data_IF_744197931089
#
_entry.id   IF_744197931089
#
_cell.length_a   1.000
_cell.length_b   1.000
_cell.length_c   1.000
_cell.angle_alpha   90.00
_cell.angle_beta   90.00
_cell.angle_gamma   90.00
#
_symmetry.space_group_name_H-M   'P 1'
#
loop_
_entity.id
_entity.type
_entity.pdbx_description
1 polymer ?
#
# COMPACT_ATOMS: atom_id res chain seq x y z
N UNK A 1 26.21 7.15 25.53
CA UNK A 1 25.25 8.20 25.25
C UNK A 1 24.29 8.18 24.73
N UNK A 2 23.14 8.19 24.76
CA UNK A 2 21.74 7.31 23.70
C UNK A 2 21.57 8.26 22.63
N UNK A 3 22.02 8.17 21.20
CA UNK A 3 21.49 8.78 20.18
C UNK A 3 20.45 9.16 19.91
N UNK A 4 20.26 10.32 20.08
CA UNK A 4 19.03 11.00 19.40
C UNK A 4 18.62 10.28 18.45
N UNK A 5 16.86 9.92 18.76
CA UNK A 5 16.28 9.52 16.97
C UNK A 5 16.14 10.35 16.37
N UNK A 6 16.66 10.05 15.33
CA UNK A 6 16.61 11.10 14.00
C UNK A 6 15.01 12.10 13.76
N UNK A 7 14.88 12.94 13.27
CA UNK A 7 13.77 13.61 13.03
C UNK A 7 13.08 13.48 11.70
N UNK A 8 11.81 13.27 11.15
CA UNK A 8 11.56 12.74 10.37
C UNK A 8 11.18 14.80 9.50
N UNK A 9 11.72 15.43 8.47
CA UNK A 9 11.80 16.18 8.13
C UNK A 9 10.74 16.31 6.36
N UNK A 10 9.41 16.72 6.69
CA UNK A 10 8.67 16.40 5.89
C UNK A 10 9.44 16.68 4.13
N UNK A 11 10.08 17.99 4.15
CA UNK A 11 10.60 18.69 3.06
C UNK A 11 11.55 17.64 2.45
N UNK A 12 12.64 16.88 2.69
CA UNK A 12 13.54 15.79 2.73
C UNK A 12 13.02 14.29 2.04
N UNK A 13 11.67 14.16 2.19
CA UNK A 13 11.13 12.83 1.31
C UNK A 13 10.36 13.58 0.19
N UNK A 14 10.69 13.04 -1.20
CA UNK A 14 10.23 13.45 -2.73
C UNK A 14 9.54 12.50 -3.02
N UNK A 15 8.67 12.00 -3.03
CA UNK A 15 7.93 11.07 -3.81
C UNK A 15 8.46 11.11 -5.41
N UNK A 16 8.87 10.03 -6.11
CA UNK A 16 9.82 10.73 -7.67
C UNK A 16 9.06 9.76 -8.45
N UNK A 17 8.07 8.29 -8.31
CA UNK A 17 7.70 8.30 -9.04
C UNK A 17 6.85 7.45 -8.39
N UNK A 18 5.57 6.74 -9.24
CA UNK A 18 4.25 5.83 -8.79
C UNK A 18 4.34 5.09 -10.01
N UNK A 19 4.10 3.70 -10.03
CA UNK A 19 4.05 2.87 -10.92
C UNK A 19 2.77 1.67 -10.86
N UNK A 20 1.83 1.76 -11.51
CA UNK A 20 0.71 0.33 -11.52
C UNK A 20 1.10 -0.54 -12.48
N UNK A 21 1.92 -1.73 -11.53
CA UNK A 21 1.76 -3.09 -12.51
C UNK A 21 1.17 -3.86 -12.38
N UNK A 22 -0.02 -4.15 -11.63
CA UNK A 22 -0.81 -4.91 -11.37
C UNK A 22 -2.58 -4.39 -11.23
N UNK A 23 -3.59 -4.37 -12.35
CA UNK A 23 -4.46 -3.83 -12.36
C UNK A 23 -5.27 -4.71 -12.81
N UNK A 24 -6.02 -5.64 -12.17
CA UNK A 24 -6.86 -6.79 -12.35
C UNK A 24 -8.36 -7.04 -11.68
N UNK A 25 -9.71 -6.84 -12.41
CA UNK A 25 -10.97 -6.89 -12.21
C UNK A 25 -11.32 -8.34 -12.64
N UNK A 26 -11.73 -9.20 -12.00
CA UNK A 26 -12.50 -10.47 -12.33
C UNK A 26 -13.64 -10.50 -11.82
N UNK A 27 -14.91 -10.68 -12.46
CA UNK A 27 -16.18 -11.26 -12.23
C UNK A 27 -16.88 -12.60 -12.88
N UNK A 28 -17.29 -13.03 -12.16
CA UNK A 28 -17.95 -14.46 -12.12
C UNK A 28 -19.19 -14.07 -13.02
N UNK A 29 -19.37 -14.97 -13.96
CA UNK A 29 -20.92 -15.25 -14.83
C UNK A 29 -21.81 -14.72 -14.16
N UNK A 30 -22.00 -15.65 -12.90
CA UNK A 30 -23.55 -15.60 -12.15
C UNK A 30 -23.98 -14.42 -11.58
N UNK A 31 -22.69 -13.54 -11.85
CA UNK A 31 -22.48 -11.62 -11.20
C UNK A 31 -22.96 -10.98 -12.64
N UNK A 32 -23.06 -11.48 -13.16
CA UNK A 32 -22.97 -10.60 -14.53
C UNK A 32 -24.61 -10.73 -14.91
N UNK A 33 -24.84 -12.34 -15.17
CA UNK A 33 -26.65 -12.57 -14.87
C UNK A 33 -27.50 -12.16 -14.24
N UNK A 34 -27.43 -11.94 -12.92
CA UNK A 34 -28.03 -10.61 -11.85
C UNK A 34 -27.08 -10.44 -10.91
N UNK A 35 -26.39 -8.84 -11.48
CA UNK A 35 -25.51 -8.25 -10.53
C UNK A 35 -26.28 -7.75 -9.49
N UNK A 36 -26.07 -7.87 -8.41
CA UNK A 36 -26.31 -7.27 -6.58
C UNK A 36 -25.50 -5.94 -6.77
N UNK A 37 -26.08 -5.21 -5.92
CA UNK A 37 -25.14 -4.06 -5.39
C UNK A 37 -24.44 -4.27 -4.30
N UNK A 38 -22.87 -3.92 -4.55
CA UNK A 38 -22.03 -4.32 -3.43
C UNK A 38 -22.38 -3.30 -1.98
N UNK A 39 -22.41 -4.70 -0.82
CA UNK A 39 -22.61 -3.55 0.57
C UNK A 39 -21.10 -3.70 1.41
N UNK A 40 -20.50 -4.56 1.06
CA UNK A 40 -19.46 -4.62 1.66
C UNK A 40 -17.84 -5.57 0.45
N UNK A 41 -16.95 -5.37 1.42
CA UNK A 41 -16.22 -6.13 0.77
C UNK A 41 -14.89 -6.28 1.99
N UNK A 42 -13.97 -8.10 1.51
CA UNK A 42 -12.91 -7.98 2.07
C UNK A 42 -11.83 -7.47 1.73
N UNK A 43 -10.64 -7.02 2.27
CA UNK A 43 -10.19 -5.74 2.25
C UNK A 43 -8.39 -7.18 2.89
N UNK A 44 -7.85 -7.14 1.60
CA UNK A 44 -6.14 -8.00 2.37
C UNK A 44 -5.02 -6.49 1.55
N UNK A 45 -4.21 -6.42 2.10
CA UNK A 45 -2.87 -5.75 1.54
C UNK A 45 -1.75 -6.14 2.15
N UNK A 46 -0.34 -6.58 1.45
CA UNK A 46 0.85 -7.31 1.56
C UNK A 46 1.62 -5.69 0.60
N UNK A 47 2.65 -5.88 1.19
CA UNK A 47 4.06 -5.21 0.58
C UNK A 47 4.95 -6.21 0.09
N UNK A 48 6.10 -4.99 -0.19
CA UNK A 48 7.41 -5.27 -0.49
C UNK A 48 8.38 -3.93 -0.25
N UNK A 49 9.25 -4.13 1.10
CA UNK A 49 9.89 -3.02 1.23
C UNK A 49 11.36 -3.21 0.06
N UNK A 50 12.23 -2.35 -0.25
CA UNK A 50 13.59 -1.83 -0.78
C UNK A 50 14.19 -0.86 -0.42
N UNK A 51 16.01 -0.88 -0.13
CA UNK A 51 16.39 0.64 0.23
C UNK A 51 17.92 0.35 -0.42
N UNK A 52 18.10 1.83 -0.61
CA UNK A 52 19.18 1.85 -1.59
C UNK A 52 19.95 3.15 -0.51
N UNK A 53 21.01 3.29 0.15
CA UNK A 53 21.58 4.27 0.94
C UNK A 53 22.25 4.93 0.19
N UNK A 54 23.42 4.66 -0.92
CA UNK A 54 24.01 5.01 -1.58
C UNK A 54 23.28 6.30 -2.38
N UNK A 55 22.08 5.50 -3.52
CA UNK A 55 21.26 7.02 -4.06
C UNK A 55 20.22 7.33 -3.01
N UNK A 56 20.34 7.23 -1.99
CA UNK A 56 19.51 7.87 -0.69
C UNK A 56 17.96 7.20 -1.27
N UNK A 57 17.15 6.06 -2.10
CA UNK A 57 16.07 6.04 -2.41
C UNK A 57 15.23 5.02 -1.69
N UNK A 58 14.23 4.94 -1.37
CA UNK A 58 13.54 3.86 -0.39
C UNK A 58 12.02 3.42 -1.88
N UNK A 59 11.98 1.84 -2.30
CA UNK A 59 10.64 1.75 -2.74
C UNK A 59 9.58 0.78 -1.70
N UNK A 60 8.62 1.21 -2.41
CA UNK A 60 7.63 0.58 -1.68
C UNK A 60 6.71 -0.04 -2.83
N UNK A 61 6.30 -1.60 -3.00
CA UNK A 61 5.49 -2.48 -3.60
C UNK A 61 4.17 -2.37 -2.75
N UNK A 62 2.98 -2.34 -2.83
CA UNK A 62 2.25 -2.25 -2.31
C UNK A 62 1.35 -3.42 -3.04
N UNK A 63 0.62 -4.49 -2.54
CA UNK A 63 -0.42 -5.20 -3.45
C UNK A 63 -1.98 -5.17 -2.54
N UNK A 64 -2.95 -5.01 -3.41
CA UNK A 64 -4.48 -4.91 -2.47
C UNK A 64 -5.02 -6.15 -3.21
N UNK A 65 -6.13 -6.42 -2.45
CA UNK A 65 -7.11 -7.54 -2.71
C UNK A 65 -8.31 -6.68 -2.09
N UNK A 66 -9.71 -7.03 -2.81
CA UNK A 66 -10.62 -6.26 -2.75
C UNK A 66 -11.80 -7.65 -3.42
N UNK A 67 -12.78 -8.22 -2.45
CA UNK A 67 -13.25 -8.97 -2.67
C UNK A 67 -14.48 -8.36 -2.18
N UNK A 68 -15.77 -8.47 -3.23
CA UNK A 68 -17.17 -7.99 -2.99
C UNK A 68 -17.90 -9.13 -1.65
N UNK A 69 -18.65 -8.68 -1.26
CA UNK A 69 -19.49 -9.58 -0.32
C UNK A 69 -21.17 -9.11 -0.16
N UNK A 70 -21.92 -9.83 0.13
CA UNK A 70 -23.18 -9.53 0.46
C UNK A 70 -23.54 -9.27 1.97
N UNK A 71 -24.65 -8.75 2.53
CA UNK A 71 -25.21 -8.27 3.58
C UNK A 71 -24.78 -9.29 4.40
N UNK A 72 -24.75 -10.95 4.20
CA UNK A 72 -24.65 -12.12 4.82
C UNK A 72 -22.91 -11.99 4.63
N UNK A 73 -22.17 -11.76 4.51
CA UNK A 73 -20.55 -11.84 4.01
C UNK A 73 -20.09 -12.77 3.24
N UNK A 74 -21.20 -13.39 2.06
CA UNK A 74 -20.76 -14.24 1.19
C UNK A 74 -20.39 -13.94 -0.01
N UNK A 75 -19.29 -14.19 -0.46
CA UNK A 75 -19.15 -13.45 -2.03
C UNK A 75 -19.39 -13.77 -2.86
N UNK A 76 -19.72 -12.35 -3.66
CA UNK A 76 -20.52 -12.15 -4.82
C UNK A 76 -19.60 -12.58 -6.27
N UNK A 77 -18.54 -13.09 -6.15
CA UNK A 77 -18.01 -13.69 -7.59
C UNK A 77 -17.13 -12.18 -7.97
N UNK A 78 -16.49 -10.71 -7.15
CA UNK A 78 -16.60 -9.63 -8.01
C UNK A 78 -15.04 -9.81 -7.20
N UNK A 79 -13.89 -9.89 -8.07
CA UNK A 79 -12.72 -9.45 -6.67
C UNK A 79 -11.70 -8.27 -7.56
N UNK A 80 -11.09 -7.71 -7.08
CA UNK A 80 -9.95 -6.49 -7.68
C UNK A 80 -8.74 -6.99 -7.19
N UNK A 81 -7.65 -6.84 -7.78
CA UNK A 81 -6.38 -6.59 -7.25
C UNK A 81 -5.88 -6.02 -8.22
N UNK A 82 -4.72 -5.13 -7.70
CA UNK A 82 -3.81 -4.01 -8.10
C UNK A 82 -2.33 -4.45 -7.23
N UNK A 83 -1.61 -4.08 -8.45
CA UNK A 83 0.08 -4.08 -7.58
C UNK A 83 0.41 -2.43 -8.08
N UNK A 84 0.98 -1.32 -7.18
CA UNK A 84 1.21 -0.50 -7.30
C UNK A 84 3.22 -0.13 -6.30
N UNK A 85 3.89 -0.03 -7.21
CA UNK A 85 4.69 0.43 -6.67
C UNK A 85 5.04 2.19 -6.66
N UNK A 86 5.42 2.78 -5.72
CA UNK A 86 6.00 3.78 -5.16
C UNK A 86 7.85 4.06 -5.16
N UNK A 87 8.64 4.72 -5.80
CA UNK A 87 9.54 5.03 -5.29
C UNK A 87 9.95 6.99 -4.55
N UNK A 88 10.75 6.03 -3.17
CA UNK A 88 10.99 7.68 -2.84
C UNK A 88 12.19 8.11 -2.75
N UNK A 89 12.47 9.55 -2.38
CA UNK A 89 13.89 9.84 -2.66
C UNK A 89 13.82 10.33 -1.51
N UNK A 90 14.92 9.71 -0.02
CA UNK A 90 14.72 10.13 1.41
C UNK A 90 16.13 10.88 1.74
N UNK A 91 16.60 12.26 1.23
CA UNK A 91 17.45 13.00 1.52
C UNK A 91 18.74 12.37 2.23
N UNK A 92 18.15 12.40 3.69
CA UNK A 92 18.96 11.93 5.28
C UNK A 92 18.07 10.65 5.45
N UNK A 93 18.24 9.72 4.72
CA UNK A 93 17.92 8.22 4.31
C UNK A 93 18.61 7.24 5.73
N UNK A 94 20.08 7.39 5.53
CA UNK A 94 20.85 6.99 6.42
C UNK A 94 20.83 7.03 7.49
N UNK A 95 19.82 8.81 8.23
CA UNK A 95 20.03 8.62 9.43
C UNK A 95 18.96 7.69 9.97
N UNK A 96 18.25 7.37 9.33
CA UNK A 96 17.13 6.16 10.11
C UNK A 96 17.70 4.68 9.95
N UNK A 97 18.62 4.54 9.06
CA UNK A 97 18.66 2.78 8.93
C UNK A 97 19.89 2.41 9.82
N UNK A 98 19.86 1.36 9.75
CA UNK A 98 21.10 0.62 10.53
C UNK A 98 20.91 -0.70 10.26
N UNK A 99 22.50 -1.18 10.07
CA UNK A 99 22.70 -2.64 9.67
C UNK A 99 22.34 -3.42 11.06
N UNK A 100 21.93 -4.55 10.87
CA UNK A 100 21.52 -5.48 11.88
C UNK A 100 22.60 -6.38 12.06
N UNK A 101 23.04 -7.34 12.73
CA UNK A 101 23.82 -8.62 12.96
C UNK A 101 24.41 -9.15 11.84
N UNK A 102 23.41 -9.27 10.84
CA UNK A 102 23.77 -10.53 9.81
C UNK A 102 23.52 -9.54 8.14
N UNK A 103 23.83 -7.98 8.66
CA UNK A 103 24.47 -7.58 7.54
C UNK A 103 23.33 -6.78 6.38
N UNK A 104 21.60 -7.38 7.22
CA UNK A 104 20.66 -6.64 6.68
C UNK A 104 20.35 -5.27 7.22
N UNK A 105 19.75 -4.17 6.43
CA UNK A 105 19.30 -2.93 6.79
C UNK A 105 18.11 -2.88 6.83
N UNK A 106 17.86 -2.33 8.25
CA UNK A 106 16.68 -2.00 9.15
C UNK A 106 16.42 -0.57 8.98
N UNK A 107 15.10 -0.42 8.40
CA UNK A 107 14.54 1.35 8.68
C UNK A 107 14.07 1.30 10.03
N UNK A 108 13.87 3.01 10.55
CA UNK A 108 13.46 3.05 11.84
C UNK A 108 11.53 3.07 11.30
N UNK A 109 11.40 2.47 12.06
CA UNK A 109 9.90 2.52 11.76
C UNK A 109 8.56 3.28 11.82
N UNK A 110 9.40 4.27 12.42
CA UNK A 110 8.69 5.63 11.61
C UNK A 110 8.59 6.32 11.13
N UNK A 111 9.94 6.10 9.97
CA UNK A 111 10.25 6.11 8.77
C UNK A 111 9.32 5.54 8.11
N UNK A 112 9.69 4.33 8.22
CA UNK A 112 9.02 3.11 7.56
C UNK A 112 7.47 3.34 7.25
N UNK A 113 6.80 3.52 8.21
CA UNK A 113 5.37 3.97 8.35
C UNK A 113 4.83 5.00 7.82
N UNK A 114 5.64 6.27 7.88
CA UNK A 114 5.80 7.79 7.36
C UNK A 114 5.44 7.38 5.78
N UNK A 115 6.66 6.81 5.07
CA UNK A 115 6.74 6.29 3.66
C UNK A 115 5.59 5.31 3.73
N UNK A 116 5.12 4.59 4.13
CA UNK A 116 4.22 3.50 3.60
C UNK A 116 2.80 4.04 4.07
N UNK A 117 2.62 5.54 5.23
CA UNK A 117 1.25 6.03 5.04
C UNK A 117 0.55 7.02 3.95
N UNK A 118 1.95 7.29 2.99
CA UNK A 118 1.78 8.45 2.27
C UNK A 118 1.78 7.30 0.82
N UNK A 119 2.56 6.44 0.68
CA UNK A 119 2.33 4.83 -0.69
C UNK A 119 1.01 4.87 -0.83
N UNK A 120 0.26 4.18 1.13
CA UNK A 120 -1.08 4.03 1.19
C UNK A 120 -2.18 5.22 0.94
N UNK A 121 -2.19 6.21 1.05
CA UNK A 121 -2.78 7.11 0.88
C UNK A 121 -3.32 7.39 -0.98
N UNK A 122 -1.79 7.65 -1.02
CA UNK A 122 -1.82 7.70 -3.08
C UNK A 122 -2.85 6.38 -3.82
N UNK A 123 -2.27 5.71 -3.42
CA UNK A 123 -3.05 4.03 -3.72
C UNK A 123 -4.44 3.69 -3.40
N UNK A 124 -4.79 4.95 -2.62
CA UNK A 124 -6.58 4.82 -1.99
C UNK A 124 -6.97 5.41 -3.28
N UNK A 125 -6.18 6.82 -3.65
CA UNK A 125 -6.98 7.72 -4.38
C UNK A 125 -6.81 7.38 -5.68
N UNK A 126 -6.03 6.65 -6.16
CA UNK A 126 -5.69 5.80 -7.73
C UNK A 126 -6.85 4.09 -7.79
N UNK A 127 -7.14 4.04 -6.59
CA UNK A 127 -7.82 2.82 -6.73
C UNK A 127 -9.24 3.44 -6.87
N UNK A 128 -9.74 4.20 -6.42
CA UNK A 128 -10.76 5.03 -5.96
C UNK A 128 -11.24 5.54 -7.46
N UNK A 129 -10.69 5.98 -8.08
CA UNK A 129 -10.56 6.83 -9.44
C UNK A 129 -10.35 5.40 -10.43
N UNK A 130 -9.79 4.14 -10.22
CA UNK A 130 -9.31 3.32 -11.54
C UNK A 130 -10.73 2.34 -11.44
N UNK A 131 -11.32 2.17 -9.95
CA UNK A 131 -12.46 1.14 -9.89
C UNK A 131 -13.93 2.04 -10.58
N UNK A 132 -13.32 3.27 -10.83
CA UNK A 132 -14.96 4.26 -11.13
C UNK A 132 -15.66 3.44 -12.35
N UNK A 133 -16.95 3.48 -12.39
CA UNK A 133 -17.75 2.91 -13.53
C UNK A 133 -17.68 1.20 -14.19
N UNK A 134 -16.68 0.73 -12.70
CA UNK A 134 -16.90 -0.90 -12.73
C UNK A 134 -17.93 -1.22 -11.86
N UNK A 135 -18.14 -2.70 -11.53
CA UNK A 135 -18.61 -3.33 -10.33
C UNK A 135 -17.81 -2.90 -9.26
N UNK A 136 -17.21 -2.66 -8.77
CA UNK A 136 -16.34 -2.18 -7.33
C UNK A 136 -16.09 -0.08 -7.36
N UNK A 137 -17.50 0.51 -8.42
CA UNK A 137 -17.82 1.70 -8.93
C UNK A 137 -18.00 2.67 -7.32
N UNK A 138 -16.58 3.67 -6.90
CA UNK A 138 -16.34 4.59 -6.06
C UNK A 138 -15.98 3.80 -4.92
N UNK A 139 -15.46 2.77 -4.67
CA UNK A 139 -14.30 1.85 -4.04
C UNK A 139 -13.60 2.76 -3.10
N UNK A 140 -13.60 2.78 -1.89
CA UNK A 140 -12.25 3.69 -0.90
C UNK A 140 -11.92 2.99 -0.04
N UNK A 141 -10.58 2.50 -0.45
CA UNK A 141 -9.56 1.78 0.88
C UNK A 141 -9.99 2.32 2.00
N UNK A 142 -10.19 1.30 3.30
CA UNK A 142 -10.32 1.77 4.65
C UNK A 142 -9.16 2.59 5.33
N UNK A 143 -8.86 2.94 6.19
CA UNK A 143 -8.01 3.64 7.04
C UNK A 143 -7.19 2.99 7.73
N UNK A 144 -6.17 2.67 7.24
CA UNK A 144 -5.16 1.47 7.80
C UNK A 144 -4.27 2.05 9.08
N UNK A 145 -3.76 1.41 9.67
CA UNK A 145 -2.66 1.95 10.86
C UNK A 145 -1.48 1.52 10.19
N UNK A 146 -0.35 2.42 9.71
CA UNK A 146 0.70 2.24 8.96
C UNK A 146 1.63 1.36 10.02
N UNK A 147 2.01 1.49 10.86
CA UNK A 147 2.69 0.43 12.12
C UNK A 147 2.12 -1.20 11.69
N UNK A 148 0.72 -0.81 11.63
CA UNK A 148 0.34 -2.52 11.94
C UNK A 148 0.58 -3.57 10.45
N UNK A 149 0.47 -2.58 9.35
CA UNK A 149 0.87 -3.15 7.84
C UNK A 149 2.19 -3.12 8.05
N UNK A 150 2.94 -2.55 8.86
CA UNK A 150 4.52 -2.66 8.53
C UNK A 150 5.21 -3.71 9.28
N UNK A 151 4.64 -4.33 10.49
CA UNK A 151 4.74 -5.60 11.16
C UNK A 151 4.07 -6.91 10.19
N UNK A 152 3.27 -6.70 9.68
CA UNK A 152 2.03 -7.75 9.13
C UNK A 152 3.57 -8.24 7.80
N UNK A 153 3.91 -9.72 8.28
CA UNK A 153 4.95 -10.25 6.85
C UNK A 153 4.25 -11.19 6.21
#
# INVERSE_FOLDING_TARGET
MSKKKPRIIPEKIHLVSTQIFKANLDTADSFLEDPQKLSRFNFGIAKEMAFDLERTMARFRLYFTLEAQDDNDEPLGVKVEYGIEFHFKVENLSDFTREDGDGALQLDAAMGATLLGIAFSTARGIIFERTRGTFFDGVILPVVDPFKVLEAD
#
